data_IF_984900933325
#
_entry.id   IF_984900933325
#
_cell.length_a   1.000
_cell.length_b   1.000
_cell.length_c   1.000
_cell.angle_alpha   90.00
_cell.angle_beta   90.00
_cell.angle_gamma   90.00
#
_symmetry.space_group_name_H-M   'P 1'
#
loop_
_entity.id
_entity.type
_entity.pdbx_description
1 polymer ?
#
# COMPACT_ATOMS: atom_id res chain seq x y z
N UNK A 1 -20.56 9.98 5.09
CA UNK A 1 -19.52 10.88 5.93
C UNK A 1 -17.85 10.69 5.80
N UNK A 2 -17.47 11.57 5.19
CA UNK A 2 -16.29 10.81 4.80
C UNK A 2 -15.51 11.26 6.38
N UNK A 3 -14.69 10.53 6.51
CA UNK A 3 -14.03 10.43 7.42
C UNK A 3 -12.68 11.15 7.20
N UNK A 4 -12.46 12.17 7.86
CA UNK A 4 -11.14 12.82 7.28
C UNK A 4 -10.50 12.45 8.32
N UNK A 5 -9.13 11.46 8.69
CA UNK A 5 -8.60 10.57 9.20
C UNK A 5 -6.94 11.87 9.26
N UNK A 6 -7.42 12.59 9.13
CA UNK A 6 -6.00 13.69 9.40
C UNK A 6 -4.94 13.25 10.23
N UNK A 7 -4.39 11.57 10.00
CA UNK A 7 -3.08 11.57 10.77
C UNK A 7 -2.65 12.19 10.49
N UNK A 8 -1.66 13.78 11.18
CA UNK A 8 -0.87 14.57 10.79
C UNK A 8 -0.11 14.17 10.16
N UNK A 9 0.35 15.22 9.00
CA UNK A 9 1.41 14.53 7.54
C UNK A 9 1.27 13.79 6.62
N UNK A 10 0.36 13.56 6.63
CA UNK A 10 -0.27 12.62 5.34
C UNK A 10 -1.48 13.16 4.25
N UNK A 11 -1.27 13.59 3.60
CA UNK A 11 -2.51 13.90 2.37
C UNK A 11 -3.66 13.58 1.37
N UNK A 12 -3.37 11.71 2.17
CA UNK A 12 -3.99 11.35 1.34
C UNK A 12 -5.66 11.21 2.15
N UNK A 13 -6.72 11.44 1.55
CA UNK A 13 -8.05 11.13 1.86
C UNK A 13 -9.03 10.11 1.78
N UNK A 14 -9.36 8.96 2.49
CA UNK A 14 -10.61 8.11 2.45
C UNK A 14 -11.63 8.74 1.53
N UNK A 15 -11.71 7.80 0.18
CA UNK A 15 -12.36 8.91 -0.92
C UNK A 15 -13.59 7.41 -1.20
N UNK A 16 -13.73 6.28 -0.43
CA UNK A 16 -14.60 5.40 -0.65
C UNK A 16 -14.23 3.65 0.12
N UNK A 17 -15.28 3.84 1.40
CA UNK A 17 -14.87 2.31 1.41
C UNK A 17 -15.93 1.49 0.48
N UNK A 18 -15.81 0.65 -0.27
CA UNK A 18 -16.22 -0.04 -1.24
C UNK A 18 -16.47 -1.72 -0.27
N UNK A 19 -17.79 -1.95 -0.16
CA UNK A 19 -18.19 -3.70 -0.05
C UNK A 19 -18.32 -4.08 -0.80
N UNK A 20 -17.77 -4.57 -1.94
CA UNK A 20 -18.16 -5.23 -2.99
C UNK A 20 -18.18 -6.79 -2.71
N UNK A 21 -18.97 -7.43 -2.84
CA UNK A 21 -19.49 -9.15 -3.38
C UNK A 21 -18.49 -9.19 -4.13
N UNK A 22 -16.87 -9.46 -3.83
CA UNK A 22 -16.64 -11.06 -4.88
C UNK A 22 -16.93 -12.01 -4.25
N UNK A 23 -16.93 -12.18 -3.14
CA UNK A 23 -17.46 -13.06 -1.94
C UNK A 23 -18.09 -12.89 -0.73
N UNK A 24 -18.97 -12.67 0.17
CA UNK A 24 -19.64 -12.38 1.28
C UNK A 24 -18.62 -11.81 2.37
N UNK A 25 -18.72 -10.63 2.18
CA UNK A 25 -17.76 -10.18 2.93
C UNK A 25 -15.90 -9.28 3.06
N UNK A 26 -15.55 -8.99 1.86
CA UNK A 26 -14.30 -8.76 1.41
C UNK A 26 -14.46 -7.08 1.24
N UNK A 27 -13.71 -6.37 2.03
CA UNK A 27 -13.98 -5.34 1.98
C UNK A 27 -13.10 -3.58 1.28
N UNK A 28 -12.67 -2.79 0.57
CA UNK A 28 -11.69 -2.61 -0.20
C UNK A 28 -11.97 -1.26 0.45
N UNK A 29 -10.77 -0.51 0.89
CA UNK A 29 -10.79 0.77 1.33
C UNK A 29 -10.14 1.36 0.10
N UNK A 30 -10.25 2.66 -0.22
CA UNK A 30 -9.38 3.63 -1.31
C UNK A 30 -8.80 4.98 -0.41
N UNK A 31 -7.87 5.00 -0.29
CA UNK A 31 -7.16 6.69 -0.22
C UNK A 31 -6.92 6.77 -1.22
N UNK A 32 -6.99 8.24 -1.95
CA UNK A 32 -6.95 9.23 -3.01
C UNK A 32 -6.22 10.55 -2.73
N UNK A 33 -5.31 11.25 -3.12
CA UNK A 33 -4.45 12.57 -2.61
C UNK A 33 -2.80 12.53 -3.11
N UNK A 34 -2.09 12.64 -2.21
CA UNK A 34 -0.43 12.84 -2.02
C UNK A 34 0.20 12.23 -0.58
N UNK A 35 0.74 11.36 -0.92
CA UNK A 35 1.47 10.90 -0.23
C UNK A 35 3.49 11.30 -0.43
N UNK A 36 4.21 11.87 0.19
CA UNK A 36 5.77 12.03 -0.38
C UNK A 36 6.87 10.74 0.42
N UNK A 37 6.89 9.97 -0.58
CA UNK A 37 8.01 9.09 0.22
C UNK A 37 9.17 9.15 0.07
N UNK A 38 9.97 8.53 1.38
CA UNK A 38 11.37 8.95 1.03
C UNK A 38 11.90 7.47 1.11
N UNK A 39 13.04 7.35 -0.12
CA UNK A 39 13.57 5.76 -0.30
C UNK A 39 14.53 5.71 0.72
N UNK A 40 15.07 5.00 1.46
CA UNK A 40 16.22 4.73 2.29
C UNK A 40 17.33 3.64 1.89
N UNK A 41 17.36 3.33 0.42
CA UNK A 41 18.52 3.00 -0.22
C UNK A 41 18.62 1.69 -0.07
N UNK A 42 17.83 0.83 0.64
CA UNK A 42 17.72 -0.72 1.08
C UNK A 42 17.46 -1.44 -0.45
N UNK A 43 16.58 -0.96 -1.45
CA UNK A 43 16.60 -1.73 -2.32
C UNK A 43 17.70 -2.49 -2.85
N UNK A 44 17.87 -3.78 -3.67
CA UNK A 44 18.18 -4.91 -4.14
C UNK A 44 18.50 -4.22 -5.83
N UNK A 45 17.39 -3.07 -6.15
CA UNK A 45 17.43 -3.24 -7.92
C UNK A 45 18.11 -2.25 -8.33
N UNK A 46 18.18 -0.85 -7.64
CA UNK A 46 18.96 0.30 -8.02
C UNK A 46 19.40 0.86 -6.50
N UNK A 47 20.11 1.92 -6.50
CA UNK A 47 20.33 3.27 -5.57
C UNK A 47 19.15 4.21 -5.53
N UNK A 48 18.58 3.78 -4.36
CA UNK A 48 16.99 4.49 -4.15
C UNK A 48 17.39 5.62 -2.49
N UNK A 49 18.91 5.30 -2.41
CA UNK A 49 19.14 6.79 -1.48
C UNK A 49 18.55 7.92 -1.44
N UNK A 50 17.41 8.14 -0.51
CA UNK A 50 17.24 9.65 -0.99
C UNK A 50 16.25 10.23 -1.61
N UNK A 51 15.77 9.09 -2.70
CA UNK A 51 15.02 9.04 -3.32
C UNK A 51 13.52 9.59 -2.92
N UNK A 52 12.55 10.07 -3.33
CA UNK A 52 11.27 10.74 -3.23
C UNK A 52 10.55 10.44 -4.49
N UNK A 53 9.22 9.57 -3.87
CA UNK A 53 8.43 8.82 -4.58
C UNK A 53 6.91 9.55 -4.18
N UNK A 54 6.16 10.23 -5.20
CA UNK A 54 4.91 10.35 -5.07
C UNK A 54 3.88 9.58 -4.70
N UNK A 55 2.96 9.19 -4.09
CA UNK A 55 2.25 7.92 -4.01
C UNK A 55 0.82 8.98 -4.26
N UNK A 56 0.10 8.70 -5.15
CA UNK A 56 -1.22 9.16 -5.40
C UNK A 56 -2.24 8.23 -5.24
N UNK A 57 -2.52 6.99 -4.73
CA UNK A 57 -3.58 6.22 -4.39
C UNK A 57 -2.98 4.74 -3.50
N UNK A 58 -3.67 4.43 -2.39
CA UNK A 58 -3.39 3.52 -1.35
C UNK A 58 -4.61 2.47 -1.39
N UNK A 59 -4.74 1.49 -2.12
CA UNK A 59 -5.91 0.26 -2.06
C UNK A 59 -6.00 -0.50 -1.20
N UNK A 60 -6.70 -1.04 0.18
CA UNK A 60 -6.45 -1.83 0.68
C UNK A 60 -7.33 -2.58 0.92
N UNK A 61 -7.55 -4.51 -0.05
CA UNK A 61 -8.37 -5.20 0.25
C UNK A 61 -8.33 -6.43 0.76
N UNK A 62 -9.19 -5.96 2.17
CA UNK A 62 -9.37 -7.07 2.50
C UNK A 62 -10.63 -8.48 2.28
N UNK A 63 -9.62 -9.45 2.11
CA UNK A 63 -10.14 -10.78 1.48
C UNK A 63 -10.40 -11.88 2.59
N UNK A 64 -11.41 -12.14 2.50
CA UNK A 64 -12.33 -13.31 3.77
C UNK A 64 -12.14 -14.27 2.26
N UNK A 65 -11.34 -14.97 2.89
CA UNK A 65 -10.41 -16.65 1.93
C UNK A 65 -11.01 -17.80 2.96
N UNK A 66 -12.46 -18.39 2.93
CA UNK A 66 -13.00 -19.12 4.06
C UNK A 66 -12.41 -20.58 4.04
N UNK A 67 -11.88 -20.61 2.68
CA UNK A 67 -11.45 -21.87 1.83
C UNK A 67 -9.77 -22.07 2.50
N UNK A 68 -9.07 -20.97 3.07
CA UNK A 68 -7.84 -20.97 3.32
C UNK A 68 -7.98 -20.45 4.92
N UNK A 69 -8.37 -20.51 5.49
CA UNK A 69 -8.65 -20.02 7.09
C UNK A 69 -7.28 -18.92 7.16
N UNK A 70 -7.35 -18.22 6.25
CA UNK A 70 -6.84 -17.22 6.40
C UNK A 70 -7.44 -15.72 6.25
N UNK A 71 -8.27 -16.06 7.42
CA UNK A 71 -8.98 -14.89 7.97
C UNK A 71 -8.35 -13.38 7.95
N UNK A 72 -8.68 -12.36 7.31
CA UNK A 72 -7.81 -11.01 7.64
C UNK A 72 -6.53 -11.20 6.62
N UNK A 73 -5.99 -11.59 5.70
CA UNK A 73 -5.28 -11.32 4.73
C UNK A 73 -5.80 -9.82 4.06
N UNK A 74 -4.71 -9.21 3.53
CA UNK A 74 -5.25 -7.95 2.95
C UNK A 74 -3.92 -7.28 2.01
N UNK A 75 -3.74 -7.56 0.66
CA UNK A 75 -3.52 -6.97 -0.28
C UNK A 75 -3.51 -5.16 -0.33
N UNK A 76 -2.60 -4.82 -0.63
CA UNK A 76 -2.23 -3.67 -0.57
C UNK A 76 -1.81 -3.22 -2.00
N UNK A 77 -2.90 -2.02 -2.63
CA UNK A 77 -2.45 -1.73 -3.85
C UNK A 77 -1.63 -0.18 -3.49
N UNK A 78 -0.37 0.11 -4.51
CA UNK A 78 -0.55 1.29 -4.46
C UNK A 78 0.42 2.15 -4.98
N UNK A 79 -0.44 3.07 -5.86
CA UNK A 79 0.10 3.53 -7.36
C UNK A 79 1.20 5.46 -6.70
N UNK A 80 1.79 5.22 -7.27
CA UNK A 80 3.05 6.08 -7.46
C UNK A 80 3.71 6.73 -8.56
N UNK A 81 4.84 7.50 -8.92
CA UNK A 81 5.61 8.02 -9.80
C UNK A 81 7.05 7.63 -10.65
N UNK A 82 7.41 6.10 -9.19
CA UNK A 82 8.86 5.90 -9.55
C UNK A 82 8.35 4.52 -10.29
N UNK A 83 9.49 3.86 -11.01
CA UNK A 83 9.28 2.38 -11.40
C UNK A 83 9.81 1.53 -10.89
N UNK A 84 10.15 0.05 -11.14
CA UNK A 84 10.82 -1.49 -10.71
C UNK A 84 12.02 -0.87 -9.48
N UNK A 85 13.20 0.28 -9.65
CA UNK A 85 13.95 0.16 -8.62
C UNK A 85 13.45 0.62 -7.09
N UNK A 86 12.09 0.81 -7.17
CA UNK A 86 11.55 0.69 -5.09
C UNK A 86 11.21 -0.57 -4.80
N UNK A 87 11.00 -1.48 -5.32
CA UNK A 87 10.48 -2.78 -4.78
C UNK A 87 10.74 -3.74 -4.29
N UNK A 88 11.99 -3.35 -3.32
CA UNK A 88 12.83 -3.97 -2.05
C UNK A 88 13.30 -2.95 -0.80
N UNK A 89 12.43 -1.40 -1.11
CA UNK A 89 13.12 -0.61 -0.55
C UNK A 89 12.13 -0.55 0.87
N UNK A 90 12.64 -0.81 2.04
CA UNK A 90 12.31 -0.58 3.10
C UNK A 90 11.85 0.32 3.69
N UNK A 91 12.61 1.77 3.09
CA UNK A 91 11.86 3.38 3.88
C UNK A 91 10.36 3.16 3.13
N UNK A 92 10.47 2.58 1.70
CA UNK A 92 9.38 3.01 1.06
C UNK A 92 8.06 1.99 2.16
N UNK A 93 8.20 0.80 1.90
CA UNK A 93 7.38 -0.33 3.23
C UNK A 93 7.07 0.43 4.47
N UNK A 94 7.97 0.85 5.10
CA UNK A 94 7.98 1.33 6.44
C UNK A 94 6.83 2.74 6.17
N UNK A 95 6.84 3.54 5.13
CA UNK A 95 6.26 4.92 5.25
C UNK A 95 4.72 5.04 4.70
N UNK A 96 4.55 3.32 3.62
CA UNK A 96 3.32 2.90 3.47
C UNK A 96 2.52 2.36 5.43
N UNK A 97 3.13 1.51 5.62
CA UNK A 97 3.19 1.01 7.15
C UNK A 97 2.17 2.07 7.84
N UNK A 98 3.51 3.24 8.14
CA UNK A 98 2.99 4.71 9.04
C UNK A 98 1.77 5.19 8.99
N UNK A 99 1.59 5.19 7.34
CA UNK A 99 0.33 5.68 6.85
C UNK A 99 -1.34 4.86 6.88
N UNK A 100 -1.10 3.16 6.95
CA UNK A 100 -2.21 2.65 6.83
C UNK A 100 -2.17 2.31 8.81
N UNK A 101 -1.23 2.33 9.46
CA UNK A 101 -0.82 2.18 10.73
C UNK A 101 -0.78 0.61 11.19
N UNK A 102 -0.85 -0.14 10.23
CA UNK A 102 -0.54 -1.71 10.08
C UNK A 102 0.97 -2.17 9.39
N UNK A 103 1.92 -3.00 9.64
CA UNK A 103 3.18 -3.53 9.15
C UNK A 103 2.83 -3.68 7.56
N UNK A 104 3.68 -3.20 6.76
CA UNK A 104 3.11 -4.03 5.12
C UNK A 104 4.33 -4.18 4.79
N UNK A 105 4.46 -5.30 3.73
CA UNK A 105 5.35 -5.79 3.00
C UNK A 105 5.35 -5.82 1.53
N UNK A 106 6.26 -5.50 0.22
CA UNK A 106 6.29 -5.88 -0.66
C UNK A 106 5.83 -7.78 -1.14
N UNK A 107 4.81 -7.81 -1.72
CA UNK A 107 4.35 -9.12 -1.85
C UNK A 107 5.73 -9.52 -2.93
N UNK A 108 5.80 -11.32 -3.37
CA UNK A 108 6.68 -11.48 -4.28
C UNK A 108 6.88 -11.18 -5.45
N UNK A 109 8.76 -11.22 -5.97
CA UNK A 109 8.63 -10.71 -7.05
C UNK A 109 8.32 -11.02 -8.18
N UNK A 110 8.03 -10.11 -9.13
CA UNK A 110 7.28 -10.21 -10.22
C UNK A 110 6.05 -10.37 -10.41
N UNK A 111 5.16 -9.91 -9.20
CA UNK A 111 3.66 -9.05 -8.84
C UNK A 111 3.64 -7.92 -9.12
N UNK A 112 4.91 -7.26 -9.49
CA UNK A 112 4.94 -5.40 -9.54
C UNK A 112 4.38 -4.78 -10.11
N UNK A 113 3.98 -4.16 -10.79
CA UNK A 113 3.93 -3.18 -12.17
C UNK A 113 4.35 -1.76 -12.17
N UNK A 114 5.06 -1.33 -13.28
CA UNK A 114 5.71 0.18 -13.12
C UNK A 114 4.72 1.04 -12.47
N UNK A 115 5.04 2.31 -11.83
CA UNK A 115 4.04 2.88 -11.11
C UNK A 115 2.70 2.30 -10.38
N UNK A 116 3.42 1.34 -9.74
CA UNK A 116 2.47 0.31 -9.14
C UNK A 116 2.72 -1.03 -8.26
N UNK A 117 2.97 -0.55 -6.80
CA UNK A 117 3.49 -1.52 -6.25
C UNK A 117 2.51 -2.33 -5.78
N UNK A 118 2.39 -3.89 -5.66
CA UNK A 118 1.52 -4.80 -4.71
C UNK A 118 2.21 -5.23 -3.74
N UNK A 119 1.88 -4.88 -2.31
CA UNK A 119 2.43 -5.19 -1.34
C UNK A 119 1.11 -6.07 -0.12
N UNK A 120 1.47 -6.48 0.69
CA UNK A 120 0.14 -7.19 1.51
C UNK A 120 1.07 -7.02 2.95
N UNK A 121 0.05 -7.30 3.85
CA UNK A 121 0.07 -7.26 5.57
C UNK A 121 1.02 -8.03 5.97
N UNK A 122 1.82 -7.47 6.70
CA UNK A 122 2.95 -8.57 7.25
C UNK A 122 2.46 -8.74 8.82
N UNK A 123 2.84 -10.37 8.39
CA UNK A 123 2.36 -11.24 9.98
C UNK A 123 3.25 -10.92 10.92
#
# INVERSE_FOLDING_TARGET
MYMLNKREGFMLTQTETRNTEIWDGAYTDIFEGTLNVKCDGSSIWDDTNGKEVTVTQVAVHELKLPEFSCEGYKEIVVRHNANWEIYTDRGFEKAISDFLGFAVMFTEQGMQTNGIASMEAAD
#
